data_IF_621197615700
#
_entry.id   IF_621197615700
#
_cell.length_a   1.000
_cell.length_b   1.000
_cell.length_c   1.000
_cell.angle_alpha   90.00
_cell.angle_beta   90.00
_cell.angle_gamma   90.00
#
_symmetry.space_group_name_H-M   'P 1'
#
loop_
_entity.id
_entity.type
_entity.pdbx_description
1 polymer ?
#
# COMPACT_ATOMS: atom_id res chain seq x y z
N UNK A 1 0.14 15.39 -0.19
CA UNK A 1 0.11 13.92 -0.52
C UNK A 1 -1.38 13.99 -0.58
N UNK A 2 -2.51 13.40 -1.23
CA UNK A 2 -4.12 13.31 -1.34
C UNK A 2 -4.30 12.12 -0.46
N UNK A 3 -3.67 11.11 0.20
CA UNK A 3 -4.75 9.84 0.36
C UNK A 3 -3.90 10.12 2.14
N UNK A 4 -4.56 9.70 3.35
CA UNK A 4 -3.95 9.56 4.24
C UNK A 4 -3.33 8.32 4.80
N UNK A 5 -2.71 7.77 5.74
CA UNK A 5 -1.96 6.45 6.39
C UNK A 5 -3.40 5.42 5.67
N UNK A 6 -4.10 5.73 7.07
CA UNK A 6 -5.50 4.94 7.22
C UNK A 6 -6.25 4.89 5.90
N UNK A 7 -6.38 5.95 4.78
CA UNK A 7 -7.11 5.45 3.37
C UNK A 7 -6.01 4.55 2.56
N UNK A 8 -4.72 4.85 2.79
CA UNK A 8 -3.69 4.14 1.97
C UNK A 8 -4.08 2.18 2.27
N UNK A 9 -4.31 2.18 4.10
CA UNK A 9 -3.76 0.87 4.34
C UNK A 9 -5.60 0.17 4.16
N UNK A 10 -6.68 0.89 4.25
CA UNK A 10 -7.75 0.53 3.93
C UNK A 10 -7.63 0.07 2.59
N UNK A 11 -7.23 1.11 1.30
CA UNK A 11 -7.18 0.71 0.09
C UNK A 11 -6.54 -0.71 -0.28
N UNK A 12 -5.69 -1.08 0.23
CA UNK A 12 -4.49 -1.78 0.10
C UNK A 12 -5.10 -3.05 0.65
N UNK A 13 -6.19 -3.08 1.78
CA UNK A 13 -6.85 -4.69 2.26
C UNK A 13 -7.89 -4.58 1.45
N UNK A 14 -8.94 -3.60 0.89
CA UNK A 14 -9.51 -3.85 -0.31
C UNK A 14 -9.18 -4.36 -1.33
N UNK A 15 -8.19 -4.50 -2.20
CA UNK A 15 -7.21 -4.98 -3.25
C UNK A 15 -6.94 -6.11 -3.05
N UNK A 16 -6.49 -6.61 -1.40
CA UNK A 16 -5.85 -7.70 -1.53
C UNK A 16 -7.38 -8.58 -1.57
N UNK A 17 -7.99 -8.20 -0.80
CA UNK A 17 -9.63 -9.14 -0.57
C UNK A 17 -10.07 -9.29 -1.85
N UNK A 18 -9.90 -8.41 -2.54
CA UNK A 18 -10.33 -8.57 -4.31
C UNK A 18 -9.49 -9.55 -5.00
N UNK A 19 -8.06 -8.90 -4.78
CA UNK A 19 -7.01 -10.07 -5.38
C UNK A 19 -7.35 -11.63 -4.93
N UNK A 20 -7.63 -11.83 -3.86
CA UNK A 20 -8.20 -13.17 -3.10
C UNK A 20 -9.05 -13.91 -3.66
N UNK A 21 -10.21 -13.05 -4.04
CA UNK A 21 -11.66 -13.32 -4.11
C UNK A 21 -11.50 -13.88 -6.03
N UNK A 22 -11.42 -13.04 -6.43
CA UNK A 22 -10.59 -13.33 -7.97
C UNK A 22 -9.80 -14.29 -7.95
N UNK A 23 -8.49 -14.52 -7.31
CA UNK A 23 -8.16 -16.05 -7.62
C UNK A 23 -8.52 -17.17 -7.30
N UNK A 24 -9.34 -17.47 -6.50
CA UNK A 24 -10.31 -18.15 -5.79
C UNK A 24 -11.17 -18.65 -6.91
N UNK A 25 -11.75 -17.57 -7.67
CA UNK A 25 -12.90 -17.67 -9.14
C UNK A 25 -11.57 -18.19 -10.20
N UNK A 26 -10.13 -18.23 -10.42
CA UNK A 26 -9.30 -18.58 -11.43
C UNK A 26 -9.83 -19.75 -12.29
N UNK A 27 -10.46 -20.69 -11.03
CA UNK A 27 -11.00 -21.96 -11.56
C UNK A 27 -11.68 -22.38 -12.61
N UNK A 28 -12.12 -21.41 -13.15
CA UNK A 28 -12.69 -21.09 -14.23
C UNK A 28 -13.00 -20.32 -15.55
N UNK A 29 -12.20 -19.35 -15.43
CA UNK A 29 -11.94 -18.47 -16.68
C UNK A 29 -10.92 -17.91 -16.87
N UNK A 30 -9.36 -18.70 -17.07
CA UNK A 30 -8.34 -18.38 -17.20
C UNK A 30 -7.44 -17.50 -17.91
N UNK A 31 -7.69 -16.20 -18.59
CA UNK A 31 -7.37 -15.43 -19.21
C UNK A 31 -7.44 -14.00 -18.59
N UNK A 32 -8.12 -13.37 -18.89
CA UNK A 32 -9.13 -12.63 -18.32
C UNK A 32 -8.63 -12.34 -16.76
N UNK A 33 -9.47 -13.14 -15.96
CA UNK A 33 -8.79 -12.91 -14.34
C UNK A 33 -7.51 -12.49 -14.21
N UNK A 34 -6.18 -13.47 -14.75
CA UNK A 34 -4.86 -13.00 -14.75
C UNK A 34 -4.69 -11.40 -15.20
N UNK A 35 -4.93 -11.17 -15.95
CA UNK A 35 -4.77 -9.70 -16.34
C UNK A 35 -5.09 -8.64 -15.25
N UNK A 36 -6.24 -8.77 -14.87
CA UNK A 36 -7.16 -8.06 -14.04
C UNK A 36 -6.80 -8.33 -12.23
N UNK A 37 -5.87 -9.77 -12.01
CA UNK A 37 -5.28 -9.52 -11.18
C UNK A 37 -3.90 -9.51 -11.12
N UNK A 38 -2.83 -8.97 -11.72
CA UNK A 38 -1.95 -8.50 -12.25
C UNK A 38 -1.53 -7.14 -11.79
N UNK A 39 -3.11 -6.40 -12.49
CA UNK A 39 -3.10 -4.67 -12.84
C UNK A 39 -3.86 -4.44 -11.11
N UNK A 40 -4.38 -5.02 -10.12
CA UNK A 40 -4.60 -4.49 -9.21
C UNK A 40 -3.56 -5.40 -8.03
N UNK A 41 -2.72 -5.83 -8.31
CA UNK A 41 -1.16 -6.18 -8.03
C UNK A 41 -0.33 -5.08 -8.11
N UNK A 42 -0.31 -4.36 -9.64
CA UNK A 42 0.66 -3.32 -9.32
C UNK A 42 0.08 -2.15 -8.50
N UNK A 43 -1.45 -2.07 -8.47
CA UNK A 43 -2.15 -0.70 -7.37
C UNK A 43 -1.94 -1.30 -6.33
N UNK A 44 -1.62 -2.57 -5.60
CA UNK A 44 -1.42 -2.27 -4.60
C UNK A 44 -0.05 -2.17 -4.12
N UNK A 45 0.87 -2.68 -5.02
CA UNK A 45 1.97 -1.94 -4.76
C UNK A 45 2.60 -0.65 -4.74
N UNK A 46 1.84 -0.26 -5.33
CA UNK A 46 2.00 1.12 -5.37
C UNK A 46 1.56 1.92 -4.13
N UNK A 47 0.25 1.60 -3.66
CA UNK A 47 -0.06 2.08 -2.56
C UNK A 47 0.94 1.98 -1.24
N UNK A 48 1.57 0.62 -1.31
CA UNK A 48 2.23 0.36 -0.01
C UNK A 48 3.65 1.00 -0.24
N UNK A 49 4.45 0.92 -1.86
CA UNK A 49 5.15 2.21 -1.62
C UNK A 49 5.13 3.51 -0.91
N UNK A 50 3.71 4.32 -1.03
CA UNK A 50 3.20 5.45 -1.27
C UNK A 50 3.41 5.52 0.39
N UNK A 51 2.72 4.26 1.37
CA UNK A 51 2.89 4.18 2.63
C UNK A 51 4.32 4.26 2.83
N UNK A 52 5.12 3.16 2.61
CA UNK A 52 6.33 2.78 3.11
C UNK A 52 7.09 4.26 2.92
N UNK A 53 6.11 5.53 2.20
CA UNK A 53 7.52 7.01 2.12
C UNK A 53 6.83 8.01 2.75
N UNK A 54 5.48 7.83 2.95
CA UNK A 54 4.60 8.66 4.25
C UNK A 54 5.15 8.15 5.46
N UNK A 55 5.56 6.83 5.95
CA UNK A 55 6.25 6.15 7.12
C UNK A 55 7.39 6.66 7.33
N UNK A 56 8.37 6.22 6.25
CA UNK A 56 9.67 7.24 6.32
C UNK A 56 10.11 8.72 6.68
N UNK A 57 9.37 9.15 5.79
CA UNK A 57 9.15 10.55 5.76
C UNK A 57 8.98 11.45 7.58
N UNK A 58 7.97 10.28 8.10
CA UNK A 58 7.29 10.94 9.08
C UNK A 58 8.35 10.33 10.32
N UNK A 59 9.35 9.14 10.11
CA UNK A 59 10.20 8.81 11.31
C UNK A 59 11.03 9.64 10.78
N UNK A 60 11.69 10.61 9.78
CA UNK A 60 12.88 11.14 9.58
C UNK A 60 12.85 12.73 10.03
N UNK A 61 11.31 13.23 10.05
CA UNK A 61 10.53 14.23 10.96
C UNK A 61 11.20 14.15 12.27
N UNK A 62 10.45 12.97 12.82
CA UNK A 62 10.96 12.26 13.58
C UNK A 62 12.66 12.61 14.42
N UNK A 63 13.39 12.23 13.65
CA UNK A 63 14.79 12.10 14.16
C UNK A 63 15.10 13.46 13.59
N UNK A 64 15.03 14.20 12.70
CA UNK A 64 15.38 15.51 12.62
C UNK A 64 14.96 16.58 13.85
N UNK A 65 13.53 16.44 14.65
CA UNK A 65 12.97 16.88 16.13
C UNK A 65 14.11 16.25 16.97
N UNK A 66 13.91 14.95 17.51
CA UNK A 66 15.07 14.54 18.14
C UNK A 66 15.96 15.42 17.99
N UNK A 67 17.46 15.45 17.04
CA UNK A 67 18.49 16.09 17.31
C UNK A 67 18.03 17.46 17.18
N UNK A 68 17.47 18.30 17.93
CA UNK A 68 16.87 19.74 18.14
C UNK A 68 17.34 19.64 19.71
N UNK A 69 16.78 18.59 20.32
CA UNK A 69 16.81 18.66 21.70
C UNK A 69 17.71 18.11 22.70
N UNK A 70 18.70 17.54 22.10
CA UNK A 70 20.17 17.12 22.58
C UNK A 70 21.14 18.60 23.20
N UNK A 71 20.85 18.95 22.89
CA UNK A 71 21.90 20.12 23.05
C UNK A 71 21.93 21.12 24.59
N UNK A 72 22.12 20.43 25.87
CA UNK A 72 21.96 21.00 27.18
C UNK A 72 23.07 19.73 28.09
#
# INVERSE_FOLDING_TARGET
>A
MIYDKDELEEKIRALDEKIENAQSQVSFNGRSVSYQVSEWTKQRDRYQQMLNELLAETRQRVKRHRIKYARF
#
